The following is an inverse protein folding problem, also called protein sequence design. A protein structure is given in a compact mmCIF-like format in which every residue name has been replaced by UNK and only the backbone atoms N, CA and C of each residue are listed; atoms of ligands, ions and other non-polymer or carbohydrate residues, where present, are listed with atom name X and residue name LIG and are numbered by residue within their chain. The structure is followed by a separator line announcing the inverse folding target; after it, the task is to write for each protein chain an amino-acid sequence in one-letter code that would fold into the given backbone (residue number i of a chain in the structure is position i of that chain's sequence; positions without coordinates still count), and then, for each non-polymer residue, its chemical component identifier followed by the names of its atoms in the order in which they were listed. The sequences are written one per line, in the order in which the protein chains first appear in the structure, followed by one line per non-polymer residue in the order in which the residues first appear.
data_IF_117605285916
#
_entry.id   IF_117605285916
#
_cell.length_a   1.000
_cell.length_b   1.000
_cell.length_c   1.000
_cell.angle_alpha   90.00
_cell.angle_beta   90.00
_cell.angle_gamma   90.00
#
_symmetry.space_group_name_H-M   'P 1'
#
loop_
_entity.id
_entity.type
_entity.pdbx_description
1 polymer ?
#
# COMPACT_ATOMS: atom_id res chain seq x y z
N UNK A 1 -13.11 11.80 17.29
CA UNK A 1 -12.49 12.84 16.17
C UNK A 1 -12.21 11.90 14.99
N UNK A 2 -13.31 11.99 14.12
CA UNK A 2 -12.65 10.91 12.74
C UNK A 2 -11.73 11.08 12.35
N UNK A 3 -10.42 10.31 11.43
CA UNK A 3 -9.04 10.55 10.68
C UNK A 3 -9.62 11.70 9.65
N UNK A 4 -11.10 11.77 9.19
CA UNK A 4 -11.27 13.00 8.29
C UNK A 4 -10.82 14.39 9.05
N UNK A 5 -11.03 14.52 10.61
CA UNK A 5 -10.50 15.50 10.96
C UNK A 5 -8.93 16.19 11.18
N UNK A 6 -8.28 15.61 11.96
CA UNK A 6 -7.07 15.38 11.43
C UNK A 6 -6.51 15.34 10.49
N UNK A 7 -6.46 15.04 9.16
CA UNK A 7 -6.32 14.83 7.75
C UNK A 7 -7.09 16.23 7.06
N UNK A 8 -7.61 17.24 7.59
CA UNK A 8 -8.15 18.38 6.93
C UNK A 8 -7.57 19.85 7.56
N UNK A 9 -6.38 19.83 9.21
CA UNK A 9 -5.59 20.58 9.62
C UNK A 9 -4.61 20.26 8.76
N UNK A 10 -4.04 20.72 7.90
CA UNK A 10 -2.68 20.72 7.18
C UNK A 10 -1.02 20.30 8.84
N UNK A 11 -1.20 19.69 9.31
CA UNK A 11 -0.38 18.76 9.91
C UNK A 11 -0.22 17.65 9.97
N UNK A 12 -1.41 16.62 9.02
CA UNK A 12 -1.26 15.15 9.25
C UNK A 12 -0.24 14.44 8.15
N UNK A 13 0.48 15.49 7.40
CA UNK A 13 1.18 15.27 6.80
C UNK A 13 2.64 14.26 7.00
N UNK A 14 2.96 14.60 8.55
CA UNK A 14 4.11 13.98 9.28
C UNK A 14 3.82 12.69 9.78
N UNK A 15 2.52 12.17 9.81
CA UNK A 15 2.10 11.54 10.51
C UNK A 15 1.93 9.82 10.18
N UNK A 16 2.11 9.72 9.10
CA UNK A 16 2.23 8.51 8.07
C UNK A 16 3.84 8.05 7.39
N UNK A 17 4.79 9.03 7.86
CA UNK A 17 6.19 8.67 7.60
C UNK A 17 6.79 7.06 8.28
N UNK A 18 6.23 6.62 9.36
CA UNK A 18 6.75 6.20 9.79
C UNK A 18 5.93 4.15 9.31
N UNK A 19 4.99 4.32 9.14
CA UNK A 19 4.01 3.25 8.19
C UNK A 19 4.56 3.03 6.78
N UNK A 20 4.78 4.03 5.86
CA UNK A 20 5.82 4.21 4.66
C UNK A 20 7.22 3.24 4.95
N UNK A 21 8.06 4.11 5.89
CA UNK A 21 9.36 3.27 6.06
C UNK A 21 9.50 1.92 6.48
N UNK A 22 8.82 1.55 7.29
CA UNK A 22 7.95 0.21 7.83
C UNK A 22 8.06 -0.84 6.42
N UNK A 23 7.00 -0.34 5.53
CA UNK A 23 7.05 -0.80 4.19
C UNK A 23 8.21 -0.55 3.33
N UNK A 24 9.09 0.17 3.31
CA UNK A 24 10.27 0.58 2.69
C UNK A 24 10.98 -0.59 3.11
N UNK A 25 11.06 -0.99 4.08
CA UNK A 25 12.38 -1.83 5.25
C UNK A 25 11.48 -3.26 5.07
N UNK A 26 10.51 -3.35 4.19
CA UNK A 26 9.81 -4.93 3.90
C UNK A 26 9.68 -5.39 5.52
N UNK A 27 9.53 -4.71 6.30
CA UNK A 27 8.89 -5.44 7.91
C UNK A 27 7.82 -5.47 8.04
N UNK A 28 7.44 -6.68 7.65
CA UNK A 28 5.96 -7.43 7.65
C UNK A 28 5.06 -7.15 8.72
N UNK A 29 6.07 -7.72 9.88
CA UNK A 29 6.18 -7.88 11.28
C UNK A 29 5.02 -6.86 12.18
N UNK A 30 5.99 -5.51 11.75
CA UNK A 30 5.56 -3.81 11.93
C UNK A 30 4.43 -4.06 11.41
N UNK A 31 4.40 -4.05 10.23
CA UNK A 31 2.95 -3.78 9.41
C UNK A 31 1.31 -4.74 10.49
N UNK A 32 2.28 -5.84 10.54
CA UNK A 32 1.07 -6.98 11.20
C UNK A 32 0.67 -6.37 12.82
N UNK A 33 1.66 -5.60 13.42
CA UNK A 33 1.60 -4.60 14.82
C UNK A 33 0.75 -3.56 15.02
N UNK A 34 1.06 -3.12 13.48
CA UNK A 34 0.25 -2.01 13.16
C UNK A 34 -1.08 -1.86 13.05
N UNK A 35 -1.70 -3.40 12.17
CA UNK A 35 -3.15 -3.78 12.03
C UNK A 35 -3.34 -3.63 13.84
N UNK A 36 -2.76 -4.71 14.66
CA UNK A 36 -3.41 -4.59 15.61
C UNK A 36 -3.29 -3.74 16.46
N UNK A 37 -2.73 -2.40 16.68
CA UNK A 37 -2.41 -1.60 17.50
C UNK A 37 -2.98 -0.27 16.74
N UNK A 38 -3.55 0.21 15.38
CA UNK A 38 -3.75 1.53 15.21
C UNK A 38 -5.42 0.90 14.50
N UNK A 39 -6.28 2.03 15.39
CA UNK A 39 -7.78 1.29 14.84
C UNK A 39 -8.09 2.47 13.69
N UNK A 40 -7.32 3.39 13.10
CA UNK A 40 -7.49 3.58 11.91
C UNK A 40 -6.39 2.77 10.38
N UNK A 41 -6.06 1.70 10.67
CA UNK A 41 -5.36 0.83 9.56
C UNK A 41 -6.02 0.62 8.61
N UNK A 42 -7.19 0.60 8.56
CA UNK A 42 -8.05 0.13 7.50
C UNK A 42 -8.13 1.53 6.21
N UNK A 43 -8.03 2.70 7.01
CA UNK A 43 -7.56 3.49 6.14
C UNK A 43 -6.20 3.85 5.60
N UNK A 44 -5.65 3.57 6.57
CA UNK A 44 -4.27 4.14 6.00
C UNK A 44 -3.58 3.22 5.08
N UNK A 45 -3.99 1.97 4.61
CA UNK A 45 -4.03 0.52 3.70
C UNK A 45 -3.91 1.23 2.38
N UNK A 46 -5.31 2.48 1.90
CA UNK A 46 -5.13 2.55 0.53
C UNK A 46 -5.06 3.94 0.41
N UNK A 47 -4.16 4.72 1.66
CA UNK A 47 -4.14 6.10 1.33
C UNK A 47 -2.51 6.26 0.78
N UNK A 48 -2.67 7.40 0.35
CA UNK A 48 -0.90 6.90 -1.02
C UNK A 48 0.16 8.22 -0.41
N UNK A 49 1.58 7.68 -0.34
CA UNK A 49 2.46 8.28 0.57
C UNK A 49 2.91 9.71 -0.38
N UNK A 50 3.46 10.75 0.63
CA UNK A 50 3.46 12.08 0.10
C UNK A 50 4.22 12.36 -1.28
N UNK A 51 5.50 11.58 -1.10
CA UNK A 51 6.80 11.98 -1.97
C UNK A 51 6.56 11.07 -3.37
N UNK A 52 5.71 9.69 -3.09
CA UNK A 52 5.99 9.05 -4.79
C UNK A 52 4.62 8.96 -4.76
N UNK A 53 3.50 9.18 -4.11
CA UNK A 53 2.14 9.06 -4.51
C UNK A 53 1.44 7.40 -4.70
N UNK A 54 2.19 6.71 -4.07
CA UNK A 54 1.58 5.26 -4.12
C UNK A 54 1.03 4.85 -3.23
N UNK A 55 0.40 4.14 -3.36
CA UNK A 55 -0.41 2.82 -1.80
C UNK A 55 0.59 2.20 -1.71
N UNK A 56 0.31 1.79 -0.18
CA UNK A 56 1.41 0.95 0.67
C UNK A 56 1.37 -0.43 -0.34
N UNK A 57 -0.12 -1.10 -1.29
CA UNK A 57 0.04 -2.02 -2.09
C UNK A 57 1.06 -2.11 -3.20
N UNK A 58 1.01 -1.17 -4.00
CA UNK A 58 1.97 -0.17 -5.13
C UNK A 58 3.50 -0.59 -4.84
N UNK A 59 3.78 0.05 -3.21
CA UNK A 59 4.86 -0.69 -2.65
C UNK A 59 5.61 -1.61 -2.66
N UNK A 60 4.64 -2.54 -1.99
CA UNK A 60 4.89 -3.69 -1.73
C UNK A 60 4.73 -4.71 -3.30
N UNK A 61 4.57 -4.10 -4.31
CA UNK A 61 4.13 -4.76 -5.74
C UNK A 61 5.53 -4.06 -6.29
N UNK A 62 5.96 -2.86 -6.15
CA UNK A 62 7.19 -2.34 -6.83
C UNK A 62 8.47 -3.17 -6.48
N UNK A 63 8.35 -3.34 -4.76
CA UNK A 63 9.34 -4.10 -4.44
C UNK A 63 9.46 -5.93 -4.42
N UNK A 64 8.57 -6.14 -5.34
CA UNK A 64 8.53 -7.77 -5.36
C UNK A 64 8.06 -8.22 -4.25
N UNK A 65 7.24 -7.80 -3.01
CA UNK A 65 7.19 -8.71 -1.80
C UNK A 65 6.08 -9.08 -1.60
N UNK A 66 6.61 -10.55 -1.97
CA UNK A 66 4.91 -11.53 -2.27
C UNK A 66 4.24 -11.46 -0.62
N UNK A 67 4.82 -11.91 -0.05
CA UNK A 67 4.33 -11.70 1.77
C UNK A 67 3.56 -10.60 2.04
N UNK A 68 3.83 -9.51 1.55
CA UNK A 68 3.07 -8.45 1.72
C UNK A 68 2.26 -7.61 1.48
N UNK A 69 2.54 -8.12 -0.25
CA UNK A 69 1.43 -7.96 -1.15
C UNK A 69 0.29 -9.21 -0.67
N UNK A 70 0.32 -10.47 -0.72
CA UNK A 70 -0.33 -10.85 0.18
C UNK A 70 -1.68 -10.12 1.35
N UNK A 71 -0.75 -10.06 2.26
CA UNK A 71 -1.19 -9.46 3.56
C UNK A 71 -2.04 -8.06 3.42
N UNK A 72 -1.57 -6.73 2.31
CA UNK A 72 -2.08 -5.90 1.80
C UNK A 72 -3.62 -6.52 1.04
N UNK A 73 -3.81 -7.41 -0.13
CA UNK A 73 -4.78 -7.61 -0.53
C UNK A 73 -5.79 -8.40 0.21
N UNK A 74 -5.37 -8.99 1.10
CA UNK A 74 -6.10 -9.87 2.38
C UNK A 74 -6.68 -8.99 3.32
N UNK A 75 -6.33 -8.01 3.35
CA UNK A 75 -6.91 -6.83 4.50
C UNK A 75 -7.43 -5.81 3.72
N UNK A 76 -8.21 -5.84 2.29
CA UNK A 76 -8.96 -5.18 1.45
C UNK A 76 -8.76 -3.95 1.07
N UNK A 77 -6.90 -4.00 0.51
CA UNK A 77 -6.42 -2.76 -0.32
C UNK A 77 -7.18 -2.69 -1.75
N UNK A 78 -7.19 -1.32 -2.30
CA UNK A 78 -7.49 -1.57 -3.47
C UNK A 78 -6.70 -1.38 -4.50
N UNK A 79 -7.15 -2.82 -4.91
CA UNK A 79 -6.00 -3.08 -6.27
C UNK A 79 -6.32 -1.99 -7.57
N UNK A 80 -6.97 -1.58 -8.12
CA UNK A 80 -7.06 -0.77 -8.92
C UNK A 80 -6.91 0.55 -8.77
N UNK A 81 -6.24 1.00 -7.61
CA UNK A 81 -5.77 2.75 -7.10
C UNK A 81 -4.60 2.70 -8.28
N UNK A 82 -4.69 4.22 -9.05
CA UNK A 82 -3.78 4.69 -9.67
C UNK A 82 -3.08 5.72 -8.91
N UNK A 83 -1.82 5.60 -9.46
CA UNK A 83 -0.97 6.52 -8.87
C UNK A 83 -1.05 7.75 -9.15
N UNK A 84 -0.77 9.19 -8.57
CA UNK A 84 -1.11 10.32 -8.98
C UNK A 84 -0.32 11.02 -10.41
N UNK A 85 1.64 10.18 -9.99
CA UNK A 85 2.52 10.79 -10.90
C UNK A 85 1.95 10.48 -12.30
N UNK A 86 1.96 8.84 -12.85
CA UNK A 86 1.75 8.54 -14.24
C UNK A 86 0.40 7.98 -14.09
N UNK A 87 -0.65 7.70 -13.33
CA UNK A 87 -1.54 6.71 -13.73
C UNK A 87 -1.36 5.54 -13.52
N UNK A 88 -0.44 4.89 -13.16
CA UNK A 88 0.22 3.84 -13.16
C UNK A 88 -0.72 3.06 -12.03
N UNK A 89 -0.93 1.29 -12.29
CA UNK A 89 -1.79 0.67 -11.14
C UNK A 89 -0.46 -0.44 -10.72
N UNK A 90 -1.00 -1.30 -9.92
CA UNK A 90 -0.36 -2.31 -9.40
C UNK A 90 0.04 -3.24 -10.47
N UNK A 91 -0.44 -3.92 -11.70
CA UNK A 91 -0.43 -4.48 -12.88
C UNK A 91 0.75 -3.68 -14.12
N UNK A 92 0.24 -2.48 -14.21
CA UNK A 92 1.43 -1.39 -14.97
C UNK A 92 2.73 -1.45 -13.90
N UNK A 93 2.93 -1.39 -12.63
CA UNK A 93 3.98 -1.48 -12.18
C UNK A 93 4.78 -2.84 -12.32
N UNK A 94 3.85 -4.27 -11.74
CA UNK A 94 4.90 -5.10 -11.92
C UNK A 94 5.40 -5.80 -13.60
N UNK A 95 4.12 -4.97 -14.61
CA UNK A 95 4.40 -5.25 -15.84
C UNK A 95 5.88 -4.36 -16.82
N UNK A 96 5.92 -3.40 -16.19
CA UNK A 96 7.21 -2.63 -16.58
C UNK A 96 8.46 -2.38 -15.77
N UNK A 97 8.52 -3.37 -14.71
CA UNK A 97 9.51 -4.30 -13.78
C UNK A 97 9.85 -5.69 -14.62
N UNK A 98 8.35 -6.36 -15.46
CA UNK A 98 8.68 -7.53 -16.03
C UNK A 98 8.71 -8.37 -15.21
N UNK A 99 8.16 -8.47 -13.67
CA UNK A 99 7.83 -9.41 -12.72
C UNK A 99 6.64 -10.17 -13.25
N UNK A 100 6.34 -11.52 -13.92
CA UNK A 100 6.13 -12.14 -14.41
C UNK A 100 4.98 -13.11 -13.45
N UNK A 101 6.08 -13.25 -12.48
CA UNK A 101 5.65 -14.06 -11.11
C UNK A 101 4.75 -12.61 -10.12
N UNK A 102 4.56 -12.10 -10.33
CA UNK A 102 4.02 -10.94 -9.70
C UNK A 102 2.86 -10.42 -10.30
N UNK A 103 2.89 -10.59 -11.70
CA UNK A 103 1.63 -10.08 -12.68
C UNK A 103 0.36 -11.60 -12.73
N UNK A 104 1.71 -12.65 -12.64
CA UNK A 104 0.84 -13.98 -12.22
C UNK A 104 0.03 -14.19 -11.29
N UNK A 105 0.31 -13.59 -9.87
CA UNK A 105 -0.35 -13.45 -8.82
C UNK A 105 -1.10 -12.78 -8.65
N UNK A 106 -1.31 -11.55 -8.85
CA UNK A 106 -1.96 -10.57 -9.07
C UNK A 106 -3.44 -11.22 -10.09
N UNK A 107 -3.26 -11.85 -11.30
CA UNK A 107 -4.17 -12.07 -12.20
C UNK A 107 -4.72 -13.55 -11.09
N UNK A 108 -4.16 -14.02 -11.11
CA UNK A 108 -4.61 -15.67 -9.92
C UNK A 108 -5.65 -14.61 -9.17
N UNK A 109 -4.96 -13.55 -8.41
CA UNK A 109 -5.98 -13.02 -7.19
C UNK A 109 -7.27 -12.41 -7.48
N UNK A 110 -7.32 -11.82 -8.84
CA UNK A 110 -8.42 -11.04 -9.56
C UNK A 110 -9.63 -12.10 -9.95
N UNK A 111 -8.79 -13.50 -10.06
CA UNK A 111 -10.36 -14.28 -10.78
C UNK A 111 -10.79 -15.15 -9.55
N UNK A 112 -10.20 -14.96 -7.87
CA UNK A 112 -11.16 -15.83 -7.24
C UNK A 112 -12.22 -14.96 -6.70
#
# INVERSE_FOLDING_TARGET
MSASQFLEKGQATEDFPFFYKVLFNDDLETVKLMKETLPFFDELINETSDHLKMTPLMIAVHRSNFPMTQFLLDNGSQIFQTQELTGDNILHIATLQGDVQMVDYILNYLEQ
#
